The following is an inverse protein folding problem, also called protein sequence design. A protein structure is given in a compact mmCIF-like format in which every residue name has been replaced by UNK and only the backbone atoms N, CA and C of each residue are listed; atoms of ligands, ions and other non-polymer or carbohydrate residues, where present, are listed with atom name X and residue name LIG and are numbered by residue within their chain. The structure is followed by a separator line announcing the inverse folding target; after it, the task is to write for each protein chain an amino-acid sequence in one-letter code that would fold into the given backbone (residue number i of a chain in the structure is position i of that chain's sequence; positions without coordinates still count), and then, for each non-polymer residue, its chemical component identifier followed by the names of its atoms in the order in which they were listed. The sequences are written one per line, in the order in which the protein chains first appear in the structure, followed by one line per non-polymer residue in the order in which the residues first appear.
data_IF_730711314385
#
_entry.id   IF_730711314385
#
_cell.length_a   1.000
_cell.length_b   1.000
_cell.length_c   1.000
_cell.angle_alpha   90.00
_cell.angle_beta   90.00
_cell.angle_gamma   90.00
#
_symmetry.space_group_name_H-M   'P 1'
#
loop_
_entity.id
_entity.type
_entity.pdbx_description
1 polymer ?
#
# COMPACT_ATOMS: atom_id res chain seq x y z
N UNK A 1 -0.23 -1.06 16.00
CA UNK A 1 -0.84 -1.32 17.22
C UNK A 1 -0.83 -3.59 17.22
N UNK A 2 -1.59 -4.06 16.49
CA UNK A 2 -1.33 -5.59 16.46
C UNK A 2 -0.45 -6.45 16.89
N UNK A 3 0.99 -5.71 16.54
CA UNK A 3 2.45 -5.84 16.83
C UNK A 3 2.61 -6.12 17.93
N UNK A 4 2.40 -4.45 18.42
CA UNK A 4 3.43 -3.75 19.45
C UNK A 4 2.05 -4.57 21.07
N UNK A 5 1.14 -5.00 21.19
CA UNK A 5 0.15 -6.22 21.86
C UNK A 5 0.28 -7.60 21.54
N UNK A 6 0.76 -7.92 20.37
CA UNK A 6 2.11 -9.43 20.35
C UNK A 6 3.22 -9.25 21.43
N UNK A 7 3.78 -8.23 21.22
CA UNK A 7 4.93 -8.58 21.78
C UNK A 7 4.84 -8.23 23.23
N UNK A 8 3.69 -7.13 23.68
CA UNK A 8 4.31 -7.03 25.41
C UNK A 8 3.82 -8.12 25.88
N UNK A 9 2.35 -8.97 25.39
CA UNK A 9 2.06 -10.39 25.63
C UNK A 9 3.21 -11.08 25.46
N UNK A 10 4.06 -11.49 25.07
CA UNK A 10 5.01 -12.30 24.85
C UNK A 10 5.89 -11.85 26.02
N UNK A 11 6.73 -10.84 25.91
CA UNK A 11 6.97 -10.14 27.11
C UNK A 11 6.48 -10.18 28.72
N UNK A 12 5.28 -9.80 28.65
CA UNK A 12 4.71 -10.42 30.22
C UNK A 12 4.58 -11.94 30.55
N UNK A 13 4.67 -13.23 29.42
CA UNK A 13 4.64 -14.67 29.31
C UNK A 13 6.09 -14.41 30.07
N UNK A 14 7.14 -14.65 28.90
CA UNK A 14 8.46 -14.33 29.92
C UNK A 14 8.63 -13.88 31.21
N UNK A 15 8.20 -12.70 31.52
CA UNK A 15 8.11 -12.47 33.01
C UNK A 15 7.85 -13.42 33.90
N UNK A 16 6.21 -13.71 33.54
CA UNK A 16 5.43 -14.91 34.54
C UNK A 16 6.07 -16.17 34.54
N UNK A 17 7.26 -16.61 33.40
CA UNK A 17 8.09 -17.76 33.27
C UNK A 17 9.06 -17.92 34.48
N UNK A 18 9.94 -16.31 33.78
CA UNK A 18 11.44 -16.26 35.11
C UNK A 18 10.31 -16.00 36.73
N UNK A 19 9.42 -15.92 37.12
CA UNK A 19 8.65 -15.84 38.07
C UNK A 19 8.59 -16.77 38.46
N UNK A 20 7.83 -17.99 37.75
CA UNK A 20 7.67 -19.25 37.99
C UNK A 20 8.88 -19.97 38.35
N UNK A 21 10.10 -20.14 37.86
CA UNK A 21 11.40 -20.14 37.83
C UNK A 21 11.82 -20.01 39.11
N UNK A 22 11.66 -18.76 39.29
CA UNK A 22 12.59 -18.17 40.47
C UNK A 22 12.13 -18.97 41.79
N UNK A 23 10.43 -19.02 41.77
CA UNK A 23 10.34 -19.61 43.01
C UNK A 23 10.27 -20.79 43.74
N UNK A 24 10.64 -22.06 42.25
CA UNK A 24 11.42 -23.62 42.68
C UNK A 24 12.70 -23.73 42.96
N UNK A 25 13.58 -22.72 42.65
CA UNK A 25 15.08 -22.82 42.57
C UNK A 25 15.77 -22.46 44.01
N UNK A 26 16.15 -23.42 44.49
CA UNK A 26 17.09 -23.10 45.63
C UNK A 26 18.45 -22.92 45.62
N UNK A 27 19.20 -22.56 44.59
CA UNK A 27 20.42 -22.40 43.71
C UNK A 27 20.64 -21.43 43.00
N UNK A 28 21.41 -20.10 43.54
CA UNK A 28 21.64 -18.76 42.34
C UNK A 28 22.17 -19.35 40.85
N UNK A 29 23.15 -20.29 40.69
CA UNK A 29 23.26 -21.05 39.91
C UNK A 29 22.30 -21.71 38.75
N UNK A 30 21.27 -22.26 38.76
CA UNK A 30 19.90 -22.43 38.70
C UNK A 30 19.32 -21.12 37.98
N UNK A 31 18.98 -20.12 38.73
CA UNK A 31 18.74 -18.78 38.21
C UNK A 31 18.82 -18.63 37.56
N UNK A 32 20.44 -18.25 37.53
CA UNK A 32 21.18 -17.72 36.51
C UNK A 32 21.39 -18.28 35.13
N UNK A 33 20.91 -19.74 35.10
CA UNK A 33 21.06 -20.77 33.69
C UNK A 33 19.85 -20.31 33.48
N UNK A 34 18.27 -20.05 34.47
CA UNK A 34 17.01 -20.19 33.45
C UNK A 34 16.90 -18.85 33.32
N UNK A 35 17.65 -17.50 33.43
CA UNK A 35 17.70 -16.23 32.68
C UNK A 35 18.55 -16.28 31.92
N UNK A 36 19.33 -16.68 31.91
CA UNK A 36 20.54 -17.09 30.18
C UNK A 36 19.51 -18.03 28.96
N UNK A 37 18.48 -18.53 29.41
CA UNK A 37 17.86 -19.03 28.83
C UNK A 37 16.81 -18.48 27.96
N UNK A 38 16.10 -18.13 28.89
CA UNK A 38 15.34 -16.94 28.66
C UNK A 38 15.49 -15.76 28.11
N UNK A 39 16.63 -15.28 28.14
CA UNK A 39 17.49 -14.10 27.65
C UNK A 39 18.03 -14.40 25.77
N UNK A 40 18.03 -15.78 25.52
CA UNK A 40 18.06 -16.42 25.00
C UNK A 40 17.47 -16.44 23.64
N UNK A 41 16.08 -16.81 24.41
CA UNK A 41 14.72 -17.27 23.63
C UNK A 41 14.14 -15.78 23.13
N UNK A 42 14.44 -14.79 24.16
CA UNK A 42 14.13 -13.14 23.80
C UNK A 42 14.77 -12.67 22.50
N UNK A 43 15.75 -12.86 22.78
CA UNK A 43 16.80 -12.32 21.37
C UNK A 43 16.21 -13.33 20.02
N UNK A 44 15.92 -14.18 20.08
CA UNK A 44 15.71 -15.57 18.86
C UNK A 44 14.72 -14.48 18.58
N UNK A 45 13.54 -14.41 19.42
CA UNK A 45 12.30 -14.10 18.83
C UNK A 45 12.19 -12.77 18.18
N UNK A 46 12.73 -11.66 18.86
CA UNK A 46 13.12 -10.09 18.30
C UNK A 46 14.07 -10.51 16.91
N UNK A 47 14.92 -10.90 17.46
CA UNK A 47 15.61 -11.10 15.91
C UNK A 47 14.84 -11.58 14.70
N UNK A 48 14.10 -12.52 14.50
CA UNK A 48 13.53 -12.97 13.43
C UNK A 48 12.52 -12.09 13.32
N UNK A 49 11.66 -11.25 14.55
CA UNK A 49 10.61 -10.75 13.89
C UNK A 49 11.17 -9.60 13.03
N UNK A 50 11.91 -8.62 13.80
CA UNK A 50 12.46 -7.87 13.04
C UNK A 50 12.83 -8.28 11.70
N UNK A 51 13.72 -9.45 11.51
CA UNK A 51 14.41 -9.51 10.20
C UNK A 51 12.91 -9.81 9.12
N UNK A 52 11.96 -10.11 9.50
CA UNK A 52 10.76 -10.34 8.74
C UNK A 52 10.51 -9.01 8.52
N UNK A 53 10.44 -7.95 9.15
CA UNK A 53 10.21 -6.69 9.31
C UNK A 53 10.83 -6.04 8.15
N UNK A 54 11.77 -6.09 8.25
CA UNK A 54 13.08 -5.48 7.40
C UNK A 54 12.88 -6.10 5.71
N UNK A 55 12.41 -7.63 5.74
CA UNK A 55 12.26 -7.81 4.28
C UNK A 55 11.55 -7.35 3.74
N UNK A 56 9.74 -6.96 4.91
CA UNK A 56 8.57 -6.61 3.83
C UNK A 56 9.10 -4.81 3.92
N UNK A 57 9.55 -4.58 4.29
CA UNK A 57 9.93 -3.04 3.82
C UNK A 57 11.03 -2.84 2.87
N UNK A 58 11.88 -3.76 2.76
CA UNK A 58 12.46 -3.90 1.58
C UNK A 58 11.62 -4.03 0.24
N UNK A 59 10.80 -5.06 0.20
CA UNK A 59 9.76 -5.24 -0.62
C UNK A 59 8.86 -4.02 -1.02
N UNK A 60 8.33 -3.28 -0.12
CA UNK A 60 7.82 -2.31 -0.37
C UNK A 60 8.52 -1.04 -0.59
N UNK A 61 9.85 -0.99 -0.61
CA UNK A 61 10.53 0.13 -1.46
C UNK A 61 10.99 -0.30 -2.87
N UNK A 62 11.14 -1.80 -3.19
CA UNK A 62 11.33 -2.25 -4.23
C UNK A 62 10.03 -1.79 -5.29
N UNK A 63 9.10 -1.58 -4.47
CA UNK A 63 7.76 -1.57 -5.14
C UNK A 63 7.57 0.02 -5.78
N UNK A 64 7.86 0.93 -4.51
CA UNK A 64 7.73 2.27 -4.56
C UNK A 64 8.74 2.85 -5.99
N UNK A 65 10.25 1.83 -5.88
CA UNK A 65 11.19 2.57 -6.98
C UNK A 65 10.80 2.45 -8.34
N UNK A 66 10.13 0.90 -8.70
CA UNK A 66 9.40 0.49 -9.59
C UNK A 66 8.16 1.25 -10.09
N UNK A 67 7.41 1.75 -9.22
CA UNK A 67 6.86 2.83 -9.41
C UNK A 67 7.07 4.02 -10.14
N UNK A 68 7.85 4.73 -9.43
CA UNK A 68 8.35 5.64 -9.50
C UNK A 68 9.18 5.57 -11.08
N UNK A 69 10.04 4.95 -11.71
CA UNK A 69 10.44 4.62 -12.80
C UNK A 69 9.06 4.46 -13.69
N UNK A 70 8.19 3.73 -13.23
CA UNK A 70 6.98 3.83 -14.41
C UNK A 70 6.61 5.11 -14.36
N UNK A 71 6.04 5.44 -13.14
CA UNK A 71 5.32 6.83 -13.35
C UNK A 71 5.58 7.81 -14.04
N UNK A 72 6.78 7.76 -14.59
CA UNK A 72 7.92 9.00 -14.74
C UNK A 72 7.72 8.67 -16.64
N UNK A 73 6.49 7.63 -17.00
CA UNK A 73 6.18 7.38 -18.52
C UNK A 73 4.91 8.19 -18.49
N UNK A 74 3.98 8.79 -17.44
CA UNK A 74 2.78 9.19 -17.52
C UNK A 74 2.88 10.89 -17.48
N UNK A 75 2.21 11.36 -17.61
CA UNK A 75 1.57 12.64 -17.23
C UNK A 75 0.06 13.50 -17.10
N UNK A 76 0.02 14.13 -16.36
CA UNK A 76 -1.36 14.69 -16.23
C UNK A 76 -2.03 15.47 -17.24
N UNK A 77 -2.76 15.07 -18.20
CA UNK A 77 -3.73 16.25 -18.90
C UNK A 77 -4.82 15.61 -18.64
N UNK A 78 -5.67 17.41 -19.30
CA UNK A 78 -7.14 17.47 -19.02
C UNK A 78 -7.69 16.70 -20.27
N UNK A 79 -8.26 15.50 -20.20
CA UNK A 79 -9.00 14.79 -20.98
C UNK A 79 -10.48 15.22 -21.26
N UNK A 80 -10.81 16.16 -20.57
CA UNK A 80 -12.23 16.51 -20.75
C UNK A 80 -12.04 17.80 -20.20
N UNK A 81 -13.18 18.64 -20.55
CA UNK A 81 -13.00 19.93 -19.28
C UNK A 81 -13.30 19.69 -17.62
N UNK A 82 -12.26 19.99 -16.84
CA UNK A 82 -12.32 19.85 -15.62
C UNK A 82 -12.06 18.39 -15.45
N UNK A 83 -11.65 17.22 -16.10
CA UNK A 83 -11.50 16.40 -16.02
C UNK A 83 -10.04 15.73 -16.34
N UNK A 84 -8.83 15.28 -15.11
CA UNK A 84 -7.97 15.25 -15.23
C UNK A 84 -7.40 14.00 -15.19
N UNK A 85 -6.64 12.88 -16.38
CA UNK A 85 -6.48 12.19 -15.75
C UNK A 85 -4.44 11.70 -16.51
N UNK A 86 -4.03 10.57 -15.97
CA UNK A 86 -2.73 10.33 -16.47
C UNK A 86 -2.80 9.45 -17.50
N UNK A 87 -2.04 10.08 -18.75
CA UNK A 87 -1.55 8.93 -19.84
C UNK A 87 -0.35 9.24 -20.31
N UNK A 88 0.23 8.32 -20.88
CA UNK A 88 1.57 8.12 -21.32
C UNK A 88 1.83 9.40 -22.18
N UNK A 89 3.28 9.79 -21.65
CA UNK A 89 3.64 10.60 -22.18
C UNK A 89 4.26 10.94 -23.95
N UNK A 90 4.36 11.69 -24.53
CA UNK A 90 4.52 11.66 -25.75
C UNK A 90 3.39 10.92 -27.24
N UNK A 91 2.48 10.61 -26.54
CA UNK A 91 0.86 9.65 -26.97
C UNK A 91 0.39 10.90 -28.55
N UNK A 92 1.20 10.16 -29.06
CA UNK A 92 0.70 10.94 -30.76
C UNK A 92 -0.98 10.56 -31.13
N UNK A 93 -1.59 9.65 -30.02
CA UNK A 93 -2.88 9.35 -30.38
C UNK A 93 -3.98 10.43 -29.76
N UNK A 94 -4.76 11.01 -30.38
CA UNK A 94 -5.90 11.55 -30.24
C UNK A 94 -6.27 11.49 -28.74
N UNK A 95 -6.63 12.04 -28.31
CA UNK A 95 -6.56 12.45 -26.77
C UNK A 95 -8.16 11.24 -26.00
N UNK A 96 -9.18 11.19 -27.42
CA UNK A 96 -10.08 10.42 -26.98
C UNK A 96 -9.75 9.04 -27.41
N UNK A 97 -8.87 8.54 -28.07
CA UNK A 97 -8.31 6.94 -28.69
C UNK A 97 -7.15 6.73 -26.95
N UNK A 98 -6.66 7.44 -26.57
CA UNK A 98 -5.41 7.18 -25.61
C UNK A 98 -5.87 6.53 -23.99
N UNK A 99 -5.50 5.95 -23.81
CA UNK A 99 -5.29 4.82 -22.74
C UNK A 99 -5.56 5.73 -20.99
N UNK A 100 -6.58 6.36 -21.02
CA UNK A 100 -6.62 7.00 -19.48
C UNK A 100 -6.34 6.18 -18.40
N UNK A 101 -5.69 6.76 -17.21
CA UNK A 101 -5.48 6.16 -16.12
C UNK A 101 -6.43 7.28 -15.04
N UNK A 102 -6.81 6.10 -14.16
CA UNK A 102 -7.66 7.22 -12.55
C UNK A 102 -6.37 8.16 -11.94
N UNK A 103 -6.49 8.94 -12.13
CA UNK A 103 -5.40 9.91 -10.83
C UNK A 103 -5.81 9.34 -9.34
N UNK A 104 -6.41 9.30 -8.90
CA UNK A 104 -7.01 8.67 -7.92
C UNK A 104 -6.55 7.28 -7.30
N UNK A 105 -6.60 6.03 -8.52
CA UNK A 105 -5.79 4.88 -8.12
C UNK A 105 -4.19 5.14 -8.49
N UNK A 106 -3.65 6.03 -9.15
CA UNK A 106 -2.59 6.50 -9.59
C UNK A 106 -2.02 6.94 -8.35
N UNK A 107 -2.11 7.53 -7.44
CA UNK A 107 -1.95 8.26 -6.33
C UNK A 107 -1.47 7.60 -5.49
N UNK A 108 -2.06 6.32 -5.53
CA UNK A 108 -2.18 4.77 -4.61
C UNK A 108 -1.02 3.86 -5.15
N UNK A 109 -0.80 4.43 -6.36
CA UNK A 109 0.58 3.79 -6.96
C UNK A 109 -0.22 1.82 -7.58
N UNK A 110 -1.29 2.93 -7.79
CA UNK A 110 -2.11 1.62 -8.85
C UNK A 110 -2.75 2.02 -10.06
N UNK A 111 -2.37 1.16 -11.63
CA UNK A 111 -3.08 1.53 -12.58
C UNK A 111 -4.11 0.98 -12.84
N UNK A 112 -5.24 2.28 -13.27
CA UNK A 112 -6.64 2.06 -13.62
C UNK A 112 -7.31 2.69 -14.97
N UNK A 113 -7.41 2.04 -15.61
CA UNK A 113 -8.40 2.16 -16.92
C UNK A 113 -9.46 3.07 -16.53
N UNK A 114 -9.53 4.31 -16.90
CA UNK A 114 -10.76 5.13 -17.16
C UNK A 114 -11.43 4.51 -18.07
N UNK A 115 -12.85 3.83 -17.91
CA UNK A 115 -13.88 3.69 -18.94
C UNK A 115 -14.70 4.70 -19.44
N UNK A 116 -15.27 5.11 -20.64
CA UNK A 116 -15.82 6.10 -21.05
C UNK A 116 -17.11 5.55 -21.11
N UNK A 117 -18.19 6.13 -20.78
CA UNK A 117 -19.57 5.94 -21.17
C UNK A 117 -20.30 6.57 -21.55
N UNK A 118 -21.39 6.55 -22.25
CA UNK A 118 -22.58 8.06 -22.20
C UNK A 118 -23.36 7.82 -21.68
N UNK A 119 -24.24 8.68 -21.36
CA UNK A 119 -25.67 8.19 -20.04
C UNK A 119 -26.82 8.56 -21.82
N UNK A 120 -27.71 7.07 -21.43
CA UNK A 120 -28.91 7.02 -22.23
C UNK A 120 -30.07 7.87 -22.39
N UNK A 121 -30.04 8.62 -20.85
CA UNK A 121 -30.65 9.76 -20.98
C UNK A 121 -30.41 11.25 -21.51
N UNK A 122 -29.18 11.68 -21.86
CA UNK A 122 -28.69 12.49 -21.68
C UNK A 122 -27.18 13.00 -23.21
N UNK A 123 -28.03 12.47 -24.27
CA UNK A 123 -27.09 11.54 -25.58
C UNK A 123 -25.49 12.72 -25.05
N UNK A 124 -25.69 14.20 -24.75
CA UNK A 124 -24.77 14.85 -24.64
C UNK A 124 -23.80 14.99 -23.16
N UNK A 125 -24.44 14.13 -22.35
CA UNK A 125 -23.47 13.94 -21.36
C UNK A 125 -22.39 12.47 -21.17
N UNK A 126 -21.22 12.50 -20.76
CA UNK A 126 -20.66 11.42 -20.86
C UNK A 126 -20.01 11.33 -19.55
N UNK A 127 -19.53 10.33 -18.54
CA UNK A 127 -18.30 10.05 -18.07
C UNK A 127 -17.51 9.13 -18.20
N UNK A 128 -16.45 9.27 -17.55
CA UNK A 128 -15.24 8.42 -17.29
C UNK A 128 -15.24 7.77 -15.48
N UNK A 129 -15.72 6.34 -16.05
CA UNK A 129 -15.49 5.76 -14.56
C UNK A 129 -14.33 5.05 -14.31
N UNK A 130 -14.05 4.59 -12.94
CA UNK A 130 -13.17 3.92 -12.37
C UNK A 130 -13.29 2.43 -11.89
N UNK A 131 -13.22 1.07 -13.26
CA UNK A 131 -13.95 0.13 -12.22
C UNK A 131 -12.97 -0.24 -10.54
N UNK A 132 -12.15 0.45 -10.33
CA UNK A 132 -11.45 -0.14 -9.27
C UNK A 132 -11.78 0.79 -7.76
N UNK A 133 -11.95 2.27 -8.16
CA UNK A 133 -12.15 3.14 -6.75
C UNK A 133 -13.18 3.56 -7.14
N UNK A 134 -14.07 3.29 -8.02
CA UNK A 134 -15.57 3.79 -8.42
C UNK A 134 -15.85 5.36 -8.57
N UNK A 135 -14.25 5.87 -8.78
CA UNK A 135 -14.67 7.55 -9.26
C UNK A 135 -15.54 7.41 -10.56
N UNK A 136 -16.37 8.74 -10.55
CA UNK A 136 -17.03 8.74 -11.58
C UNK A 136 -17.04 10.17 -12.20
N UNK A 137 -16.29 10.60 -13.48
CA UNK A 137 -15.80 12.19 -13.81
C UNK A 137 -16.97 12.15 -14.86
N UNK A 138 -18.04 13.42 -14.21
CA UNK A 138 -18.80 13.42 -15.63
C UNK A 138 -18.36 14.80 -16.72
N UNK A 139 -18.48 14.84 -17.71
CA UNK A 139 -18.25 15.73 -18.65
C UNK A 139 -18.94 15.87 -19.84
N UNK A 140 -19.30 16.94 -20.92
CA UNK A 140 -19.80 17.50 -21.41
C UNK A 140 -18.92 17.39 -23.11
N UNK A 141 -19.09 16.78 -23.86
CA UNK A 141 -18.87 16.66 -25.65
C UNK A 141 -19.41 17.90 -25.94
N UNK A 142 -18.52 18.98 -25.50
CA UNK A 142 -19.00 20.39 -26.74
C UNK A 142 -18.30 19.80 -28.02
N UNK A 143 -18.79 19.21 -28.98
CA UNK A 143 -17.97 19.19 -30.38
C UNK A 143 -18.30 20.83 -30.63
N UNK A 144 -17.22 21.36 -31.19
CA UNK A 144 -17.13 22.55 -31.45
C UNK A 144 -17.23 22.50 -32.59
N UNK A 145 -18.31 23.05 -33.56
CA UNK A 145 -19.04 23.45 -34.31
C UNK A 145 -18.15 25.13 -34.99
N UNK A 146 -17.15 24.48 -35.62
CA UNK A 146 -16.40 25.70 -36.73
C UNK A 146 -16.09 25.27 -37.82
#
# INVERSE_FOLDING_TARGET
MYNEISSAIASAKVALDIAKAAHGLSNYNELVAAVSEVNAKLVDATVVTLASRVGDLEKELVQIKNWKTEADNYEILEVARGVFAHVIKGNVQPLHSAHKLCSNCFNKYEKSLLQESRDTAAPRHYKLSCQSCGSKMPFHNYTDNS
#
